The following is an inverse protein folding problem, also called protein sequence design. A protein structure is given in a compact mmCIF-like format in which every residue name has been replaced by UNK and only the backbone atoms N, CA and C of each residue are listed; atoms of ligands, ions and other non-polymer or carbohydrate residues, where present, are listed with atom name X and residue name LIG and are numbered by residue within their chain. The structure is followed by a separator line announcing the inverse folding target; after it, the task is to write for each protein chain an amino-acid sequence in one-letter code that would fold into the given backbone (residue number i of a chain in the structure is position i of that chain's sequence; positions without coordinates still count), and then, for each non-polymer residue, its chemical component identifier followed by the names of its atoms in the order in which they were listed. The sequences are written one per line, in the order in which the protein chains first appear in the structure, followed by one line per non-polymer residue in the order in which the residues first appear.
data_IF_339022594488
#
_entry.id   IF_339022594488
#
_cell.length_a   1.000
_cell.length_b   1.000
_cell.length_c   1.000
_cell.angle_alpha   90.00
_cell.angle_beta   90.00
_cell.angle_gamma   90.00
#
_symmetry.space_group_name_H-M   'P 1'
#
loop_
_entity.id
_entity.type
_entity.pdbx_description
1 polymer ?
#
# COMPACT_ATOMS: atom_id res chain seq x y z
N UNK A 1 -2.94 -4.77 12.29
CA UNK A 1 -4.70 -4.68 11.98
C UNK A 1 -4.88 -3.35 11.89
N UNK A 2 -4.90 -2.61 10.43
CA UNK A 2 -5.89 -1.52 10.32
C UNK A 2 -6.97 -1.71 9.57
N UNK A 3 -7.92 -0.73 9.66
CA UNK A 3 -9.30 -0.64 9.45
C UNK A 3 -9.58 1.03 9.00
N UNK A 4 -9.57 1.24 7.36
CA UNK A 4 -10.15 2.77 6.89
C UNK A 4 -11.34 2.56 5.97
N UNK A 5 -11.53 3.83 6.35
CA UNK A 5 -12.44 4.39 5.09
C UNK A 5 -12.23 5.16 4.25
N UNK A 6 -12.40 5.60 3.16
CA UNK A 6 -12.75 6.31 2.33
C UNK A 6 -14.21 6.50 1.55
N UNK A 7 -14.38 8.00 2.00
CA UNK A 7 -16.01 8.66 1.69
C UNK A 7 -15.87 9.28 0.22
N UNK A 8 -16.56 9.42 -0.30
CA UNK A 8 -17.51 10.02 -1.76
C UNK A 8 -16.17 9.84 -2.86
N UNK A 9 -15.94 8.86 -2.74
CA UNK A 9 -15.08 7.81 -3.73
C UNK A 9 -15.76 7.90 -5.26
N UNK A 10 -16.20 9.07 -6.03
CA UNK A 10 -17.09 8.96 -7.12
C UNK A 10 -18.26 8.73 -6.83
N UNK A 11 -18.93 9.20 -5.37
CA UNK A 11 -20.66 8.98 -5.27
C UNK A 11 -20.25 7.16 -4.37
N UNK A 12 -19.13 6.80 -4.18
CA UNK A 12 -19.06 4.97 -3.60
C UNK A 12 -17.94 5.28 -2.34
N UNK A 13 -18.45 4.51 -1.39
CA UNK A 13 -17.49 4.28 -0.24
C UNK A 13 -16.77 2.96 -0.64
N UNK A 14 -15.31 3.39 -0.35
CA UNK A 14 -14.37 1.87 -0.29
C UNK A 14 -13.87 1.74 1.35
N UNK A 15 -14.35 0.96 1.49
CA UNK A 15 -13.80 0.17 3.04
C UNK A 15 -12.66 -1.43 2.69
N UNK A 16 -11.52 -0.30 3.89
CA UNK A 16 -10.49 -1.66 3.74
C UNK A 16 -10.33 -1.91 4.95
N UNK A 17 -9.55 -3.18 5.02
CA UNK A 17 -9.20 -3.77 6.42
C UNK A 17 -8.16 -4.81 5.69
N UNK A 18 -7.11 -4.25 6.67
CA UNK A 18 -5.72 -5.00 6.13
C UNK A 18 -5.67 -5.51 7.50
N UNK A 19 -5.22 -6.61 7.28
CA UNK A 19 -4.45 -7.69 8.56
C UNK A 19 -2.78 -7.89 7.83
N UNK A 20 -1.43 -7.78 9.22
CA UNK A 20 -0.44 -8.47 8.47
C UNK A 20 0.32 -8.59 10.04
N UNK A 21 1.37 -10.38 9.45
CA UNK A 21 2.13 -10.71 10.15
C UNK A 21 3.23 -10.71 9.42
N UNK A 22 4.21 -10.40 10.69
CA UNK A 22 5.97 -10.10 10.23
C UNK A 22 6.32 -10.83 11.22
N UNK A 23 7.72 -11.88 10.67
CA UNK A 23 8.66 -12.50 11.72
C UNK A 23 9.90 -12.42 10.93
N UNK A 24 10.44 -11.73 11.91
CA UNK A 24 12.15 -11.71 11.91
C UNK A 24 12.93 -13.18 11.95
N UNK A 25 13.54 -13.29 10.81
CA UNK A 25 14.24 -14.75 10.19
C UNK A 25 15.58 -15.03 11.12
N UNK A 26 16.54 -13.98 10.64
CA UNK A 26 17.86 -13.93 10.93
C UNK A 26 17.68 -11.97 10.98
N UNK A 27 19.10 -11.55 12.37
CA UNK A 27 18.93 -10.18 12.48
C UNK A 27 20.92 -10.11 12.70
N UNK A 28 21.25 -9.05 12.38
CA UNK A 28 22.83 -9.20 12.53
C UNK A 28 23.60 -8.22 11.30
N UNK A 29 24.29 -8.37 10.95
CA UNK A 29 25.32 -7.86 9.32
C UNK A 29 24.12 -8.20 8.25
N UNK A 30 23.39 -9.59 8.04
CA UNK A 30 22.32 -9.76 7.15
C UNK A 30 21.05 -10.15 8.18
N UNK A 31 19.82 -9.23 7.62
CA UNK A 31 18.76 -9.41 8.38
C UNK A 31 17.60 -10.28 7.02
N UNK A 32 17.17 -11.04 7.70
CA UNK A 32 15.54 -11.91 6.98
C UNK A 32 14.86 -11.49 7.57
N UNK A 33 13.59 -11.11 6.97
CA UNK A 33 12.28 -11.09 7.51
C UNK A 33 11.17 -11.94 6.41
N UNK A 34 10.21 -12.11 7.00
CA UNK A 34 8.84 -12.53 6.16
C UNK A 34 7.56 -11.86 6.74
N UNK A 35 7.13 -11.52 5.78
CA UNK A 35 5.99 -10.52 5.80
C UNK A 35 4.66 -11.22 5.19
N UNK A 36 3.99 -11.72 5.90
CA UNK A 36 2.29 -12.25 5.07
C UNK A 36 1.10 -10.60 5.38
N UNK A 37 0.24 -10.33 4.35
CA UNK A 37 -0.18 -9.35 4.53
C UNK A 37 -1.72 -10.06 3.85
N UNK A 38 -2.99 -9.32 4.11
CA UNK A 38 -4.22 -9.94 3.56
C UNK A 38 -4.60 -8.19 3.67
N UNK A 39 -5.45 -8.03 2.36
CA UNK A 39 -5.75 -6.67 2.70
C UNK A 39 -7.82 -7.60 2.03
N UNK A 40 -8.65 -6.67 2.63
CA UNK A 40 -10.41 -7.28 2.16
C UNK A 40 -10.59 -5.44 1.80
N UNK A 41 -10.69 -5.68 0.50
CA UNK A 41 -11.04 -4.09 -0.32
C UNK A 41 -12.95 -4.27 -0.34
N UNK A 42 -13.63 -3.61 0.54
CA UNK A 42 -14.92 -3.35 -0.23
C UNK A 42 -15.87 -2.45 -0.96
N UNK A 43 -16.65 -2.18 -1.66
CA UNK A 43 -17.10 -0.76 -2.17
C UNK A 43 -18.55 -1.55 -1.97
N UNK A 44 -18.88 -0.07 -1.56
CA UNK A 44 -20.37 0.31 -1.66
C UNK A 44 -20.59 1.42 -2.76
N UNK A 45 -21.35 0.71 -3.69
CA UNK A 45 -21.65 1.49 -5.13
C UNK A 45 -22.86 2.72 -4.94
N UNK A 46 -23.22 3.47 -4.33
CA UNK A 46 -24.13 4.43 -4.56
C UNK A 46 -24.74 4.99 -6.13
N UNK A 47 -25.47 5.06 -6.60
CA UNK A 47 -26.62 5.11 -7.81
C UNK A 47 -26.11 4.90 -9.34
N UNK A 48 -27.32 4.16 -9.44
CA UNK A 48 -27.23 4.47 -10.98
C UNK A 48 -26.60 2.88 -11.58
N UNK A 49 -25.98 2.00 -10.99
CA UNK A 49 -25.45 0.98 -11.67
C UNK A 49 -26.39 -0.20 -10.96
N UNK A 50 -26.70 -0.78 -12.18
CA UNK A 50 -27.04 -1.97 -11.70
C UNK A 50 -26.64 -3.06 -10.97
N UNK A 51 -27.29 -2.96 -9.74
CA UNK A 51 -26.34 -3.65 -8.64
C UNK A 51 -26.46 -5.30 -8.67
N UNK A 52 -27.38 -5.69 -9.44
CA UNK A 52 -27.04 -7.23 -10.43
C UNK A 52 -25.74 -7.62 -11.00
N UNK A 53 -25.44 -6.18 -11.68
CA UNK A 53 -24.14 -7.07 -12.54
C UNK A 53 -23.07 -6.49 -11.95
N UNK A 54 -22.76 -5.95 -10.87
CA UNK A 54 -21.59 -5.57 -10.01
C UNK A 54 -21.56 -5.83 -8.90
N UNK A 55 -22.39 -6.94 -8.65
CA UNK A 55 -22.67 -8.09 -7.13
C UNK A 55 -21.05 -8.85 -7.03
N UNK A 56 -20.68 -9.13 -7.95
CA UNK A 56 -19.17 -9.80 -7.65
C UNK A 56 -18.26 -8.94 -7.71
N UNK A 57 -18.37 -7.69 -7.91
CA UNK A 57 -17.15 -6.54 -8.13
C UNK A 57 -16.94 -5.87 -6.49
N UNK A 58 -18.16 -5.78 -5.63
CA UNK A 58 -18.14 -5.29 -4.32
C UNK A 58 -17.02 -5.74 -3.71
N UNK A 59 -16.35 -6.28 -3.76
CA UNK A 59 -14.91 -7.20 -2.75
C UNK A 59 -14.08 -7.86 -3.87
N UNK A 60 -12.96 -7.16 -3.00
CA UNK A 60 -11.52 -7.72 -3.54
C UNK A 60 -10.23 -8.18 -2.50
N UNK A 61 -9.90 -9.63 -2.60
CA UNK A 61 -9.25 -9.82 -1.81
C UNK A 61 -7.41 -9.82 -2.27
N UNK A 62 -6.52 -9.53 -1.63
CA UNK A 62 -5.09 -8.85 -2.14
C UNK A 62 -4.42 -10.17 -0.44
N UNK A 63 -3.42 -10.79 -1.12
CA UNK A 63 -2.71 -11.75 -0.18
C UNK A 63 -0.90 -11.60 -0.97
N UNK A 64 -0.40 -11.05 0.08
CA UNK A 64 1.27 -10.94 -0.14
C UNK A 64 1.73 -11.68 0.61
N UNK A 65 2.93 -12.45 0.22
CA UNK A 65 3.83 -13.06 1.52
C UNK A 65 5.68 -12.58 0.70
N UNK A 66 5.83 -11.61 1.65
CA UNK A 66 6.89 -10.72 1.58
C UNK A 66 8.25 -11.50 1.84
N UNK A 67 9.14 -11.54 1.06
CA UNK A 67 10.83 -12.04 1.95
C UNK A 67 11.75 -10.80 1.44
N UNK A 68 12.21 -10.20 2.54
CA UNK A 68 12.98 -9.03 3.17
C UNK A 68 14.12 -9.25 3.39
N UNK A 69 15.15 -9.62 2.81
CA UNK A 69 16.64 -9.35 2.84
C UNK A 69 17.62 -7.88 3.13
N UNK A 70 18.40 -7.52 4.14
CA UNK A 70 18.94 -6.58 4.16
C UNK A 70 20.13 -7.01 4.29
N UNK A 71 21.44 -6.41 3.41
CA UNK A 71 22.68 -6.40 4.14
C UNK A 71 23.04 -5.04 4.71
N UNK A 72 23.84 -5.13 5.54
CA UNK A 72 25.27 -4.22 5.73
C UNK A 72 26.42 -4.92 5.58
N UNK A 73 26.51 -3.99 4.20
CA UNK A 73 27.94 -3.72 3.34
C UNK A 73 29.28 -3.51 4.21
N UNK A 74 28.96 -2.38 4.67
CA UNK A 74 30.01 -1.66 6.20
C UNK A 74 28.81 -0.83 6.96
N UNK A 75 29.52 0.31 7.66
CA UNK A 75 29.02 0.62 8.63
C UNK A 75 28.11 1.94 7.78
N UNK A 76 28.26 1.98 7.09
CA UNK A 76 27.41 3.40 6.14
C UNK A 76 26.47 2.60 4.94
N UNK A 77 27.16 1.93 4.41
CA UNK A 77 26.58 1.30 3.15
C UNK A 77 25.87 -0.11 3.57
N UNK A 78 24.28 -0.14 3.37
CA UNK A 78 23.62 -0.95 3.35
C UNK A 78 22.93 -1.51 1.58
N UNK A 79 22.25 -2.96 1.41
CA UNK A 79 21.85 -3.14 0.16
C UNK A 79 20.63 -3.70 0.83
N UNK A 80 19.08 -3.96 0.16
CA UNK A 80 17.98 -4.32 0.61
C UNK A 80 17.37 -4.95 -1.02
N UNK A 81 16.51 -6.15 -0.59
CA UNK A 81 16.34 -6.74 -1.69
C UNK A 81 14.95 -7.35 -1.24
N UNK A 82 13.73 -6.91 -1.63
CA UNK A 82 12.39 -7.18 -1.35
C UNK A 82 11.81 -8.12 -2.29
N UNK A 83 11.32 -9.37 -2.27
CA UNK A 83 10.17 -10.07 -2.81
C UNK A 83 9.21 -10.49 -2.23
N UNK A 84 7.73 -10.12 -3.50
CA UNK A 84 6.20 -10.55 -2.86
C UNK A 84 5.75 -10.96 -3.89
N UNK A 85 5.71 -11.91 -3.80
CA UNK A 85 4.24 -12.55 -4.42
C UNK A 85 2.92 -12.08 -4.25
N UNK A 86 1.85 -11.93 -5.15
CA UNK A 86 0.68 -10.99 -5.18
C UNK A 86 -0.36 -11.79 -5.36
N UNK A 87 -1.29 -12.63 -4.70
CA UNK A 87 -2.50 -12.60 -5.28
C UNK A 87 -3.35 -11.82 -4.62
N UNK A 88 -4.30 -11.15 -5.91
CA UNK A 88 -5.39 -10.04 -5.83
C UNK A 88 -6.71 -10.51 -6.72
N UNK A 89 -7.78 -10.90 -6.51
CA UNK A 89 -8.94 -11.10 -6.84
C UNK A 89 -10.36 -10.74 -6.33
N UNK A 90 -11.12 -11.36 -7.21
CA UNK A 90 -12.50 -10.98 -6.49
C UNK A 90 -13.07 -12.47 -6.19
N UNK A 91 -12.48 -13.38 -6.17
CA UNK A 91 -13.01 -14.56 -6.06
C UNK A 91 -14.01 -15.31 -6.43
N UNK A 92 -14.75 -15.27 -7.79
CA UNK A 92 -15.53 -15.37 -8.31
C UNK A 92 -15.58 -16.63 -8.53
N UNK A 93 -14.74 -17.31 -9.19
CA UNK A 93 -14.14 -17.97 -9.60
C UNK A 93 -13.09 -18.74 -9.29
N UNK A 94 -12.86 -20.43 -9.81
CA UNK A 94 -10.95 -21.05 -9.26
C UNK A 94 -10.09 -20.21 -9.77
N UNK A 95 -8.98 -19.85 -8.89
CA UNK A 95 -8.32 -19.11 -9.03
C UNK A 95 -7.47 -19.77 -10.76
N UNK A 96 -7.24 -18.50 -11.41
CA UNK A 96 -6.25 -18.55 -12.60
C UNK A 96 -4.68 -17.98 -12.60
N UNK A 97 -4.38 -18.02 -13.43
CA UNK A 97 -2.51 -17.01 -13.45
C UNK A 97 -2.90 -15.77 -13.68
N UNK A 98 -3.71 -15.09 -13.99
CA UNK A 98 -4.30 -13.65 -13.66
C UNK A 98 -4.43 -12.99 -12.30
N UNK A 99 -5.06 -13.86 -11.20
CA UNK A 99 -5.16 -13.49 -10.27
C UNK A 99 -3.46 -12.88 -9.29
N UNK A 100 -2.51 -13.89 -10.28
CA UNK A 100 -0.94 -13.57 -9.41
C UNK A 100 -0.09 -12.90 -10.37
N UNK A 101 0.65 -11.65 -9.44
CA UNK A 101 1.69 -11.13 -9.84
C UNK A 101 3.38 -11.13 -8.68
N UNK A 102 3.91 -10.99 -9.06
CA UNK A 102 5.35 -10.47 -8.37
C UNK A 102 5.26 -8.80 -8.75
N UNK A 103 5.88 -8.98 -7.55
CA UNK A 103 6.58 -7.24 -7.07
C UNK A 103 7.77 -7.38 -6.33
N UNK A 104 8.45 -6.51 -6.82
CA UNK A 104 9.85 -6.46 -5.89
C UNK A 104 10.52 -5.19 -5.69
N UNK A 105 11.55 -5.49 -4.65
CA UNK A 105 12.41 -3.95 -4.87
C UNK A 105 13.81 -4.17 -4.21
N UNK A 106 14.83 -3.39 -5.13
CA UNK A 106 16.24 -3.36 -4.75
C UNK A 106 16.75 -1.86 -4.19
N UNK A 107 17.13 -1.58 -3.35
CA UNK A 107 17.51 -0.13 -2.88
C UNK A 107 19.23 -0.56 -2.05
N UNK A 108 19.87 0.39 -2.69
CA UNK A 108 21.38 0.71 -2.16
C UNK A 108 20.61 2.21 -1.22
N UNK A 109 21.47 2.06 0.33
CA UNK A 109 21.52 3.22 0.89
C UNK A 109 22.90 3.41 1.45
N UNK A 110 22.97 4.70 1.63
CA UNK A 110 24.53 5.16 2.45
C UNK A 110 23.58 6.05 3.55
N UNK A 111 23.89 5.54 5.02
CA UNK A 111 24.08 6.13 6.35
C UNK A 111 24.95 6.64 6.70
N UNK A 112 25.28 8.18 7.16
CA UNK A 112 26.13 9.04 7.78
C UNK A 112 25.25 9.63 8.87
N UNK A 113 26.31 9.58 10.30
CA UNK A 113 26.06 10.25 10.95
C UNK A 113 26.93 11.49 11.51
N UNK A 114 26.17 12.78 11.61
CA UNK A 114 27.13 13.74 12.33
C UNK A 114 26.02 14.76 13.47
N UNK A 115 26.96 14.39 14.26
CA UNK A 115 26.05 14.89 16.01
C UNK A 115 25.06 14.35 16.34
N UNK A 116 23.90 15.00 16.92
CA UNK A 116 22.71 14.87 16.88
C UNK A 116 21.77 13.68 15.59
N UNK A 117 22.37 13.95 14.55
CA UNK A 117 22.01 13.57 13.37
C UNK A 117 22.52 12.45 12.49
N UNK A 118 21.02 11.51 12.25
CA UNK A 118 21.32 10.58 11.41
C UNK A 118 20.71 11.00 9.93
N UNK A 119 21.54 10.73 8.84
CA UNK A 119 21.31 10.81 7.54
C UNK A 119 21.15 9.58 6.49
N UNK A 120 20.24 9.09 5.90
CA UNK A 120 20.36 7.95 4.55
C UNK A 120 19.63 8.88 3.46
N UNK A 121 20.92 8.37 2.13
CA UNK A 121 20.28 8.75 0.99
C UNK A 121 19.83 7.24 0.33
N UNK A 122 19.14 6.99 -0.32
CA UNK A 122 18.28 5.68 -1.02
C UNK A 122 18.13 6.15 -2.27
N UNK A 123 19.11 4.63 -3.14
CA UNK A 123 18.31 5.03 -4.86
C UNK A 123 18.30 3.28 -5.00
N UNK A 124 17.24 2.99 -5.71
CA UNK A 124 16.84 1.83 -6.17
C UNK A 124 15.45 1.55 -7.10
N UNK A 125 14.99 0.31 -7.57
CA UNK A 125 14.49 0.35 -8.68
C UNK A 125 13.53 -0.82 -7.75
N UNK A 126 12.01 -0.44 -8.05
CA UNK A 126 11.14 -1.63 -7.48
C UNK A 126 9.83 -1.90 -8.67
N UNK A 127 8.79 -3.24 -8.83
CA UNK A 127 8.21 -3.04 -9.36
C UNK A 127 6.70 -3.13 -8.56
N UNK A 128 5.83 -2.40 -8.67
CA UNK A 128 4.67 -1.98 -8.16
C UNK A 128 3.40 -1.78 -8.56
N UNK A 129 1.94 -1.88 -8.19
CA UNK A 129 0.92 -1.15 -8.78
C UNK A 129 0.47 0.42 -8.59
N UNK A 130 1.84 1.03 -8.29
CA UNK A 130 1.67 2.74 -7.66
C UNK A 130 0.81 3.07 -8.92
N UNK A 131 0.65 2.80 -9.83
CA UNK A 131 -0.22 3.83 -11.39
C UNK A 131 -1.09 2.74 -11.70
N UNK A 132 -1.75 2.10 -10.70
CA UNK A 132 -2.85 1.18 -11.13
C UNK A 132 -2.37 -0.51 -12.06
N UNK A 133 -1.08 -0.62 -12.23
CA UNK A 133 -0.36 -1.64 -13.10
C UNK A 133 0.60 -2.06 -12.46
N UNK A 134 1.57 -3.12 -12.92
CA UNK A 134 2.64 -3.43 -12.23
C UNK A 134 3.53 -3.36 -13.20
N UNK A 135 4.05 -2.23 -12.68
CA UNK A 135 5.33 -1.38 -13.49
C UNK A 135 6.83 -1.23 -13.07
N UNK A 136 7.69 -1.00 -13.74
CA UNK A 136 9.33 -1.02 -12.84
C UNK A 136 9.27 0.29 -12.81
N UNK A 137 9.33 1.04 -11.79
CA UNK A 137 9.72 2.05 -11.10
C UNK A 137 11.23 2.52 -10.26
N UNK A 138 11.68 3.90 -10.88
CA UNK A 138 13.01 4.37 -9.91
C UNK A 138 12.36 4.38 -8.72
N UNK A 139 13.35 4.26 -7.44
CA UNK A 139 12.99 4.84 -6.19
C UNK A 139 14.53 5.77 -5.81
N UNK A 140 13.79 6.89 -5.29
CA UNK A 140 15.05 7.68 -4.43
C UNK A 140 14.90 8.20 -2.93
N UNK A 141 15.19 7.81 -2.33
CA UNK A 141 14.38 9.49 -0.84
C UNK A 141 16.00 9.73 -0.19
N UNK A 142 15.48 10.71 0.67
CA UNK A 142 16.42 11.46 1.87
C UNK A 142 15.68 11.30 2.94
N UNK A 143 16.57 10.63 3.93
CA UNK A 143 15.80 10.26 5.15
C UNK A 143 16.65 11.50 6.27
N UNK A 144 16.29 11.94 7.06
CA UNK A 144 16.92 13.02 8.11
C UNK A 144 16.13 12.58 9.26
N UNK A 145 16.99 12.53 10.32
CA UNK A 145 16.29 12.12 12.20
C UNK A 145 17.38 13.37 13.14
N UNK A 146 16.50 13.64 13.51
CA UNK A 146 17.27 14.71 14.58
C UNK A 146 17.13 14.18 16.18
N UNK A 147 18.51 14.35 16.52
CA UNK A 147 17.75 14.03 18.38
C UNK A 147 16.76 13.93 18.94
N UNK A 148 16.14 15.21 18.94
CA UNK A 148 14.45 16.11 19.56
C UNK A 148 13.69 15.24 18.84
N UNK A 149 13.82 13.96 18.41
CA UNK A 149 12.27 13.05 17.68
C UNK A 149 11.59 14.08 16.50
N UNK A 150 12.57 14.79 15.50
CA UNK A 150 11.79 14.91 14.53
C UNK A 150 12.96 14.04 13.60
N UNK A 151 12.03 13.99 12.15
CA UNK A 151 12.47 13.39 11.51
C UNK A 151 11.85 13.80 10.07
N UNK A 152 12.12 13.18 9.08
CA UNK A 152 11.65 13.62 7.89
C UNK A 152 12.38 12.85 6.88
N UNK A 153 11.53 12.35 5.60
CA UNK A 153 11.80 11.71 4.41
C UNK A 153 11.44 12.57 3.57
N UNK A 154 12.11 12.52 2.36
CA UNK A 154 12.11 13.42 1.15
C UNK A 154 12.15 12.17 0.05
N UNK A 155 11.58 11.54 -0.94
CA UNK A 155 11.50 10.73 -2.05
C UNK A 155 10.17 10.16 -2.99
N UNK A 156 10.41 9.38 -3.70
CA UNK A 156 9.11 8.86 -4.54
C UNK A 156 9.79 7.50 -4.24
N UNK A 157 8.39 6.91 -3.45
CA UNK A 157 7.30 6.73 -3.81
C UNK A 157 5.85 7.82 -2.51
N UNK A 158 6.80 7.67 -1.13
CA UNK A 158 6.64 8.41 -0.17
C UNK A 158 7.43 9.21 0.31
N UNK A 159 6.93 10.69 0.88
CA UNK A 159 7.87 11.74 1.25
C UNK A 159 6.68 11.66 3.00
N UNK A 160 7.19 12.17 4.15
CA UNK A 160 6.91 11.92 5.55
C UNK A 160 7.83 13.29 6.17
N UNK A 161 6.97 13.62 6.67
CA UNK A 161 7.42 14.93 8.01
C UNK A 161 7.25 14.38 9.63
N UNK A 162 7.43 14.46 10.59
CA UNK A 162 7.00 13.86 12.22
C UNK A 162 7.66 14.11 13.08
N UNK A 163 6.46 14.00 14.37
CA UNK A 163 8.00 14.72 15.49
C UNK A 163 7.54 13.30 16.30
N UNK A 164 8.35 12.00 17.04
CA UNK A 164 8.13 11.99 18.00
C UNK A 164 8.50 12.47 19.45
N UNK A 165 7.51 13.07 20.06
CA UNK A 165 8.08 14.32 21.22
C UNK A 165 7.76 13.15 22.55
N UNK A 166 7.66 11.77 22.87
CA UNK A 166 8.26 10.98 23.45
C UNK A 166 8.04 9.68 23.06
N UNK A 167 8.30 8.62 23.56
CA UNK A 167 8.60 6.73 23.09
C UNK A 167 6.98 6.74 23.41
N UNK A 168 5.61 7.00 23.42
CA UNK A 168 4.87 6.95 23.51
C UNK A 168 3.92 7.25 22.14
N UNK A 169 4.32 8.60 21.68
CA UNK A 169 3.64 9.68 20.75
C UNK A 169 4.54 10.36 19.70
N UNK A 170 3.82 9.98 18.44
CA UNK A 170 4.50 10.65 17.90
C UNK A 170 3.52 11.13 16.57
N UNK A 171 3.64 11.85 15.12
CA UNK A 171 2.35 12.69 14.79
C UNK A 171 3.33 12.35 13.53
N UNK A 172 2.59 11.93 12.57
CA UNK A 172 3.39 11.99 11.24
C UNK A 172 2.92 12.63 9.83
N UNK A 173 2.91 13.91 9.31
CA UNK A 173 2.83 14.53 7.98
C UNK A 173 2.91 13.05 6.81
N UNK A 174 2.17 12.74 5.95
CA UNK A 174 2.54 11.91 5.38
C UNK A 174 1.80 12.46 3.46
N UNK A 175 2.89 12.13 2.26
CA UNK A 175 2.63 12.32 1.01
C UNK A 175 2.56 10.93 0.29
N UNK A 176 2.11 10.42 -0.53
CA UNK A 176 2.34 9.32 -1.19
C UNK A 176 1.83 8.69 -1.80
N UNK A 177 2.18 8.23 -3.02
CA UNK A 177 1.65 7.22 -4.14
C UNK A 177 0.76 5.86 -3.80
N UNK A 178 -0.37 5.75 -3.83
CA UNK A 178 -0.99 4.60 -3.96
C UNK A 178 -1.88 3.72 -5.02
N UNK A 179 -1.89 2.64 -4.91
CA UNK A 179 -2.56 2.18 -6.31
C UNK A 179 -2.67 0.15 -5.99
N UNK A 180 -3.58 0.22 -6.64
CA UNK A 180 -4.02 -1.60 -6.53
C UNK A 180 -4.52 -2.37 -8.10
N UNK A 181 -3.87 -3.20 -8.04
CA UNK A 181 -4.46 -3.70 -9.39
C UNK A 181 -4.85 -5.51 -8.91
N UNK A 182 -6.29 -5.84 -9.60
CA UNK A 182 -7.04 -6.88 -9.29
C UNK A 182 -7.57 -7.11 -10.42
N UNK A 183 -7.70 -8.97 -10.47
CA UNK A 183 -8.17 -9.46 -11.65
C UNK A 183 -9.59 -10.07 -11.16
N UNK A 184 -10.37 -9.54 -12.17
CA UNK A 184 -11.95 -9.97 -11.80
C UNK A 184 -12.30 -11.31 -12.47
N UNK A 185 -12.09 -11.93 -11.61
CA UNK A 185 -12.64 -13.77 -11.66
C UNK A 185 -13.42 -14.03 -12.45
N UNK A 186 -14.42 -13.27 -12.56
CA UNK A 186 -16.08 -13.78 -12.63
C UNK A 186 -16.57 -13.09 -13.88
N UNK A 187 -17.37 -13.34 -14.80
CA UNK A 187 -17.75 -12.76 -15.97
C UNK A 187 -18.78 -11.52 -15.14
N UNK A 188 -18.72 -10.53 -15.37
CA UNK A 188 -19.93 -9.33 -15.39
C UNK A 188 -20.82 -8.76 -15.97
N UNK A 189 -21.60 -8.03 -15.76
CA UNK A 189 -22.48 -7.34 -16.49
C UNK A 189 -22.53 -6.08 -16.84
N UNK A 190 -22.61 -5.16 -18.15
CA UNK A 190 -22.50 -3.86 -18.71
C UNK A 190 -23.05 -3.95 -19.67
N UNK A 191 -23.96 -2.67 -19.39
CA UNK A 191 -25.02 -2.15 -20.84
C UNK A 191 -25.52 -3.70 -21.46
N UNK A 192 -26.40 -4.40 -20.55
CA UNK A 192 -27.12 -5.79 -21.50
C UNK A 192 -26.21 -6.56 -22.26
N UNK A 193 -24.40 -6.48 -21.60
CA UNK A 193 -23.77 -7.78 -22.31
C UNK A 193 -23.09 -8.29 -20.81
N UNK A 194 -22.60 -9.51 -21.10
CA UNK A 194 -21.94 -10.40 -20.47
C UNK A 194 -20.72 -9.72 -20.89
N UNK A 195 -19.65 -9.45 -20.15
CA UNK A 195 -18.06 -9.26 -20.21
C UNK A 195 -17.73 -10.23 -19.40
N UNK A 196 -16.86 -11.25 -20.42
CA UNK A 196 -16.02 -12.00 -20.31
C UNK A 196 -14.33 -11.74 -19.75
N UNK A 197 -14.26 -12.68 -19.14
CA UNK A 197 -12.69 -12.46 -18.27
C UNK A 197 -11.58 -12.87 -19.54
N UNK A 198 -10.32 -12.50 -19.51
CA UNK A 198 -9.86 -11.12 -18.76
C UNK A 198 -10.07 -9.73 -18.89
N UNK A 199 -10.24 -9.70 -17.04
CA UNK A 199 -10.66 -8.04 -17.05
C UNK A 199 -9.75 -7.91 -15.45
N UNK A 200 -9.18 -6.36 -15.11
CA UNK A 200 -8.86 -5.99 -14.47
C UNK A 200 -9.27 -4.46 -13.74
N UNK A 201 -9.44 -4.74 -12.49
CA UNK A 201 -9.94 -3.36 -11.48
C UNK A 201 -8.76 -2.76 -10.93
N UNK A 202 -8.44 -1.53 -11.55
CA UNK A 202 -7.33 -0.37 -11.79
C UNK A 202 -7.82 0.99 -10.91
N UNK A 203 -7.09 0.95 -9.27
CA UNK A 203 -6.95 1.87 -8.66
C UNK A 203 -5.52 2.81 -8.13
N UNK A 204 -5.74 4.18 -8.88
CA UNK A 204 -4.07 4.70 -8.29
C UNK A 204 -4.65 6.05 -7.99
N UNK A 205 -3.58 6.89 -6.97
CA UNK A 205 -3.93 7.95 -6.70
C UNK A 205 -2.42 8.62 -5.82
N UNK A 206 -2.88 9.71 -5.25
CA UNK A 206 -2.05 10.02 -4.28
C UNK A 206 -2.98 10.85 -3.18
N UNK A 207 -2.51 10.25 -2.23
CA UNK A 207 -2.23 10.94 -0.40
C UNK A 207 -2.01 12.06 0.22
N UNK A 208 -2.65 12.51 0.80
CA UNK A 208 -1.53 13.63 1.62
C UNK A 208 -2.51 13.62 3.13
N UNK A 209 -2.31 12.84 4.22
CA UNK A 209 -2.75 12.37 5.49
C UNK A 209 -1.77 12.75 6.60
N UNK A 210 -2.66 12.81 7.83
CA UNK A 210 -2.31 13.06 9.22
C UNK A 210 -1.74 11.53 10.09
N UNK A 211 -1.11 11.36 10.22
CA UNK A 211 -0.94 9.97 11.19
C UNK A 211 -0.60 10.00 13.04
N UNK A 212 -1.29 9.94 13.04
CA UNK A 212 -1.18 10.15 15.16
C UNK A 212 -1.58 8.51 15.24
N UNK A 213 0.42 8.15 15.80
CA UNK A 213 0.81 6.75 17.12
C UNK A 213 0.46 7.00 18.66
N UNK A 214 0.16 5.85 19.21
CA UNK A 214 0.16 6.12 20.14
C UNK A 214 0.40 4.24 20.83
N UNK A 215 1.26 4.57 21.98
CA UNK A 215 2.26 3.55 22.52
C UNK A 215 1.49 3.02 23.63
N UNK A 216 0.45 2.07 23.71
CA UNK A 216 0.04 1.80 25.20
C UNK A 216 0.67 1.03 25.97
N UNK A 217 1.53 0.40 24.85
CA UNK A 217 2.02 -0.41 26.17
C UNK A 217 3.64 -0.65 25.58
N UNK A 218 4.92 -1.75 25.67
CA UNK A 218 5.76 -1.48 25.05
C UNK A 218 5.69 -2.51 23.60
N UNK A 219 4.78 -3.16 23.76
CA UNK A 219 3.98 -4.02 22.91
C UNK A 219 2.60 -3.97 21.89
N UNK A 220 2.53 -3.24 22.13
CA UNK A 220 0.65 -2.28 21.90
C UNK A 220 0.64 -0.84 21.02
N UNK A 221 0.69 -0.75 19.86
CA UNK A 221 0.90 0.69 19.10
C UNK A 221 -0.67 0.73 18.55
N UNK A 222 -1.45 2.07 19.12
CA UNK A 222 -2.68 2.10 18.11
C UNK A 222 -2.01 3.11 17.30
N UNK A 223 -2.81 3.23 15.69
CA UNK A 223 -2.34 4.35 15.11
C UNK A 223 -3.66 4.86 14.36
N UNK A 224 -4.01 6.10 14.61
CA UNK A 224 -4.95 7.09 14.18
C UNK A 224 -4.67 7.62 12.68
N UNK A 225 -5.12 7.82 11.69
CA UNK A 225 -5.00 8.51 9.98
C UNK A 225 -6.28 8.69 10.10
N UNK A 226 -5.84 10.45 9.44
CA UNK A 226 -6.97 10.95 8.27
C UNK A 226 -6.30 12.09 6.94
N UNK A 227 -7.27 12.18 6.33
CA UNK A 227 -6.34 12.78 5.18
C UNK A 227 -6.81 13.07 4.28
N UNK A 228 -6.56 13.27 2.35
CA UNK A 228 -7.26 13.64 1.46
C UNK A 228 -6.65 12.49 0.68
N UNK A 229 -7.61 11.93 -0.26
CA UNK A 229 -6.99 10.52 -1.54
C UNK A 229 -7.64 11.84 -2.62
N UNK A 230 -6.38 11.98 -3.39
CA UNK A 230 -6.57 11.76 -4.96
C UNK A 230 -6.43 11.12 -5.90
N UNK A 231 -7.76 10.58 -6.55
CA UNK A 231 -7.82 9.38 -7.31
C UNK A 231 -7.44 9.61 -8.86
N UNK A 232 -6.46 9.08 -9.65
CA UNK A 232 -6.21 9.88 -10.33
C UNK A 232 -7.14 8.85 -11.78
N UNK A 233 -7.22 7.52 -11.45
CA UNK A 233 -7.82 6.70 -11.86
C UNK A 233 -8.38 5.20 -11.38
N UNK A 234 -9.51 5.40 -11.26
CA UNK A 234 -10.66 4.09 -11.07
C UNK A 234 -11.55 3.57 -11.98
N UNK A 235 -10.74 2.13 -12.74
CA UNK A 235 -11.06 1.62 -13.44
C UNK A 235 -11.55 0.27 -13.51
N UNK A 236 -12.28 -0.62 -14.74
CA UNK A 236 -11.96 -1.70 -15.10
C UNK A 236 -11.53 -1.57 -16.49
N UNK A 237 -10.43 -2.38 -16.76
CA UNK A 237 -9.61 -2.54 -18.22
C UNK A 237 -9.91 -3.78 -18.30
N UNK A 238 -10.10 -4.10 -20.05
CA UNK A 238 -9.78 -5.37 -20.50
C UNK A 238 -7.92 -5.95 -20.26
N UNK A 239 -7.42 -6.99 -21.14
CA UNK A 239 -6.59 -7.58 -21.15
C UNK A 239 -4.98 -6.40 -21.92
N UNK A 240 -6.17 -5.64 -22.95
CA UNK A 240 -5.65 -4.53 -24.16
C UNK A 240 -5.06 -3.32 -23.36
N UNK A 241 -5.48 -3.30 -21.85
CA UNK A 241 -5.31 -2.06 -20.95
C UNK A 241 -6.57 -0.91 -21.77
N UNK A 242 -7.25 -1.47 -22.21
CA UNK A 242 -8.83 -0.79 -22.80
C UNK A 242 -9.75 -0.53 -21.67
N UNK A 243 -10.06 0.69 -21.71
CA UNK A 243 -11.06 0.96 -20.22
C UNK A 243 -12.57 0.22 -20.81
N UNK A 244 -12.81 -0.44 -19.93
CA UNK A 244 -14.44 -1.17 -20.06
C UNK A 244 -15.55 -0.40 -19.69
N UNK A 245 -14.82 0.14 -18.08
CA UNK A 245 -15.71 0.70 -17.36
C UNK A 245 -14.90 1.71 -16.35
N UNK A 246 -15.25 3.24 -16.02
CA UNK A 246 -14.72 4.20 -15.55
C UNK A 246 -15.49 4.67 -14.35
N UNK A 247 -15.16 4.37 -13.10
CA UNK A 247 -15.78 4.94 -12.00
C UNK A 247 -15.60 6.56 -11.63
N UNK A 248 -14.79 7.23 -12.17
CA UNK A 248 -14.75 8.49 -11.98
C UNK A 248 -13.24 8.83 -11.44
N UNK A 249 -12.99 9.89 -11.72
CA UNK A 249 -11.35 10.56 -10.61
C UNK A 249 -12.27 11.54 -9.37
N UNK A 250 -12.06 11.34 -8.93
CA UNK A 250 -12.48 12.16 -7.58
C UNK A 250 -11.60 11.88 -6.20
N UNK A 251 -11.50 13.52 -5.75
CA UNK A 251 -10.97 13.53 -4.06
C UNK A 251 -12.03 13.50 -3.21
N UNK A 252 -11.19 12.28 -2.43
CA UNK A 252 -12.25 12.22 -1.09
C UNK A 252 -11.33 11.77 0.08
N UNK A 253 -12.39 12.08 1.33
CA UNK A 253 -11.63 12.16 2.43
C UNK A 253 -11.29 10.64 3.34
N UNK A 254 -9.99 10.37 3.51
CA UNK A 254 -9.87 9.44 4.34
C UNK A 254 -9.75 9.04 5.85
N UNK A 255 -10.03 8.04 6.37
CA UNK A 255 -10.07 8.01 7.92
C UNK A 255 -9.64 6.15 8.10
N UNK A 256 -8.40 6.13 9.19
CA UNK A 256 -7.89 4.60 9.70
C UNK A 256 -7.67 5.11 11.02
N UNK A 257 -8.03 3.40 11.17
CA UNK A 257 -7.70 3.19 12.48
C UNK A 257 -7.08 1.98 12.72
N UNK A 258 -5.80 1.46 13.37
CA UNK A 258 -4.53 0.36 13.12
C UNK A 258 -4.46 0.18 14.54
N UNK A 259 -3.80 -1.23 14.46
CA UNK A 259 -3.61 -2.05 15.85
C UNK A 259 -2.40 -2.38 15.22
N UNK A 260 -1.40 -2.54 16.52
CA UNK A 260 -0.50 -3.34 16.01
C UNK A 260 0.59 -3.98 17.12
N UNK A 261 0.74 -5.37 17.28
CA UNK A 261 1.14 -6.14 18.41
C UNK A 261 2.28 -6.48 18.06
N UNK A 262 3.45 -6.39 18.40
CA UNK A 262 4.65 -6.95 18.58
C UNK A 262 4.83 -7.91 19.46
N UNK A 263 5.20 -9.59 18.93
CA UNK A 263 5.45 -10.53 19.37
C UNK A 263 6.96 -10.62 19.89
N UNK A 264 7.02 -10.95 21.11
CA UNK A 264 8.78 -10.61 21.83
C UNK A 264 9.43 -11.88 21.19
#
# INVERSE_FOLDING_TARGET
MDYSVITDLGGNTVSDLDASFRQQLWKGKNNLAIKATYQNREFTFFDGLDLNSLSNLNRIHTQGLSLNYERKIDSSFSARVKANPVLSTTWGHALSRDDFYGLFETTLSKTWRQNDKTQTLSIGVFRSVLFGEPEILPTASFAMTWGNGWFVTVGFPESLFGLAWNERNSMTLRGAFDGSYSNISSPWFQNGQTIETPSFFILNGKELGLEYKYRLQPNFTTTLSGGYQLVDEFEIVDENETTLYNFGSDSSLYFSIGIRYNFK
#
